data_IF_112538700899
#
_entry.id   IF_112538700899
#
_cell.length_a   1.000
_cell.length_b   1.000
_cell.length_c   1.000
_cell.angle_alpha   90.00
_cell.angle_beta   90.00
_cell.angle_gamma   90.00
#
_symmetry.space_group_name_H-M   'P 1'
#
loop_
_entity.id
_entity.type
_entity.pdbx_description
1 polymer ?
#
# COMPACT_ATOMS: atom_id res chain seq x y z
N UNK A 1 13.87 9.85 25.51
CA UNK A 1 14.87 9.39 24.76
C UNK A 1 14.79 7.86 25.13
N UNK A 2 13.61 7.38 23.60
CA UNK A 2 13.22 6.02 23.71
C UNK A 2 14.01 5.62 22.05
N UNK A 3 14.72 5.25 22.17
CA UNK A 3 15.75 4.76 20.89
C UNK A 3 14.74 3.83 20.08
N UNK A 4 13.96 4.12 19.49
CA UNK A 4 12.85 3.10 18.35
C UNK A 4 13.94 2.15 17.23
N UNK A 5 14.23 0.74 17.97
CA UNK A 5 15.05 0.00 16.96
C UNK A 5 14.36 -0.05 15.85
N UNK A 6 14.68 0.70 14.13
CA UNK A 6 14.35 0.07 13.62
C UNK A 6 14.91 -1.04 12.67
N UNK A 7 13.68 -1.71 13.48
CA UNK A 7 13.69 -3.38 12.70
C UNK A 7 13.86 -3.51 11.14
N UNK A 8 15.27 -4.05 10.95
CA UNK A 8 15.51 -4.36 9.41
C UNK A 8 14.37 -5.52 8.80
N UNK A 9 13.71 -5.07 7.62
CA UNK A 9 12.87 -5.74 6.83
C UNK A 9 13.83 -7.11 6.55
N UNK A 10 13.55 -8.48 7.05
CA UNK A 10 14.29 -9.50 6.02
C UNK A 10 13.22 -9.43 5.09
N UNK A 11 14.26 -10.38 4.20
CA UNK A 11 14.36 -10.38 2.66
C UNK A 11 12.88 -11.27 2.26
N UNK A 12 12.55 -12.12 3.18
CA UNK A 12 11.10 -13.05 3.01
C UNK A 12 10.10 -12.09 3.23
N UNK A 13 10.13 -11.26 4.11
CA UNK A 13 8.83 -10.28 4.24
C UNK A 13 8.87 -8.88 3.18
N UNK A 14 10.18 -8.58 2.66
CA UNK A 14 10.43 -7.75 1.26
C UNK A 14 9.98 -8.85 -0.14
N UNK A 15 10.48 -9.47 -0.14
CA UNK A 15 9.58 -10.50 -1.16
C UNK A 15 7.79 -10.80 -1.25
N UNK A 16 7.61 -11.20 0.05
CA UNK A 16 6.23 -11.35 0.40
C UNK A 16 5.30 -10.21 0.34
N UNK A 17 5.68 -8.51 0.88
CA UNK A 17 5.19 -7.78 0.73
C UNK A 17 5.39 -6.88 -1.21
N UNK A 18 6.84 -7.17 -1.46
CA UNK A 18 6.23 -7.09 -2.91
C UNK A 18 5.46 -7.64 -4.12
N UNK A 19 5.38 -9.34 -3.72
CA UNK A 19 4.73 -10.26 -4.66
C UNK A 19 3.23 -10.42 -4.35
N UNK A 20 2.16 -9.58 -3.04
CA UNK A 20 1.06 -9.26 -2.71
C UNK A 20 0.93 -7.87 -2.87
N UNK A 21 1.70 -6.69 -2.84
CA UNK A 21 1.54 -5.32 -3.81
C UNK A 21 1.05 -5.44 -5.39
N UNK A 22 1.95 -6.31 -5.87
CA UNK A 22 1.83 -6.44 -7.15
C UNK A 22 0.66 -7.25 -7.25
N UNK A 23 0.25 -8.58 -7.14
CA UNK A 23 -0.90 -9.60 -6.99
C UNK A 23 -2.49 -8.00 -6.83
N UNK A 24 -2.23 -7.42 -5.86
CA UNK A 24 -3.72 -6.71 -5.45
C UNK A 24 -3.55 -5.46 -6.67
N UNK A 25 -2.79 -5.36 -7.73
CA UNK A 25 -2.87 -4.67 -9.21
C UNK A 25 -4.26 -4.92 -9.96
N UNK A 26 -4.48 -6.47 -9.18
CA UNK A 26 -6.13 -7.00 -10.58
C UNK A 26 -6.87 -6.83 -9.59
N UNK A 27 -7.21 -6.13 -8.67
CA UNK A 27 -8.24 -5.65 -7.73
C UNK A 27 -8.51 -4.44 -8.14
N UNK A 28 -7.92 -3.30 -8.60
CA UNK A 28 -7.95 -2.08 -9.03
C UNK A 28 -9.27 -1.89 -9.98
N UNK A 29 -9.89 -0.85 -9.28
CA UNK A 29 -11.17 -0.26 -9.87
C UNK A 29 -10.38 1.06 -10.45
N UNK A 30 -10.05 1.11 -11.87
CA UNK A 30 -9.71 2.40 -12.77
C UNK A 30 -9.70 2.52 -14.04
N UNK A 31 -11.27 2.60 -14.57
CA UNK A 31 -11.58 2.91 -15.74
C UNK A 31 -11.24 4.12 -16.36
N UNK A 32 -11.06 5.23 -15.50
CA UNK A 32 -10.64 6.29 -16.31
C UNK A 32 -8.72 6.43 -16.52
N UNK A 33 -8.53 6.11 -15.62
CA UNK A 33 -6.56 6.51 -15.74
C UNK A 33 -6.11 5.03 -16.69
N UNK A 34 -6.69 4.01 -16.49
CA UNK A 34 -6.59 2.92 -16.85
C UNK A 34 -5.00 2.56 -16.17
N UNK A 35 -4.59 2.82 -15.23
CA UNK A 35 -3.09 2.67 -14.64
C UNK A 35 -3.51 2.31 -12.91
N UNK A 36 -3.44 1.25 -12.92
CA UNK A 36 -3.32 0.08 -12.12
C UNK A 36 -1.97 0.24 -10.69
N UNK A 37 -2.84 0.53 -9.43
CA UNK A 37 -1.71 0.53 -8.29
C UNK A 37 -2.24 -0.37 -7.40
N UNK A 38 -1.19 -1.46 -7.00
CA UNK A 38 -1.38 -2.18 -5.76
C UNK A 38 -0.57 -2.09 -4.46
N UNK A 39 -1.01 -1.94 -3.42
CA UNK A 39 -0.24 -1.57 -1.77
C UNK A 39 -0.29 -3.12 -1.32
N UNK A 40 0.97 -3.09 -0.59
CA UNK A 40 0.71 -4.17 0.93
C UNK A 40 1.30 -3.52 1.68
N UNK A 41 0.63 -3.81 3.12
CA UNK A 41 1.64 -3.33 4.59
C UNK A 41 1.73 -4.14 5.20
N UNK A 42 2.46 -4.31 5.83
CA UNK A 42 3.34 -5.18 6.97
C UNK A 42 3.18 -4.72 8.07
N UNK A 43 2.16 -5.00 9.32
CA UNK A 43 1.94 -4.44 10.30
C UNK A 43 3.22 -4.94 11.34
N UNK A 44 3.32 -4.26 12.42
CA UNK A 44 4.24 -4.80 13.12
C UNK A 44 3.98 -6.10 13.89
N UNK A 45 2.54 -6.51 14.23
CA UNK A 45 2.33 -8.18 14.87
C UNK A 45 2.41 -8.86 13.55
N UNK A 46 3.12 -8.58 12.63
CA UNK A 46 3.31 -9.84 10.99
C UNK A 46 1.80 -9.74 10.15
N UNK A 47 1.14 -9.20 9.90
CA UNK A 47 0.03 -9.14 9.32
C UNK A 47 0.27 -8.34 7.78
N UNK A 48 -0.38 -9.02 7.08
CA UNK A 48 -0.06 -8.59 5.54
C UNK A 48 -1.59 -7.92 4.83
N UNK A 49 -1.65 -6.41 4.45
CA UNK A 49 -2.84 -5.93 4.14
C UNK A 49 -2.46 -5.44 3.21
N UNK A 50 -3.68 -5.90 2.06
CA UNK A 50 -3.67 -5.24 0.66
C UNK A 50 -4.43 -4.02 0.60
N UNK A 51 -3.98 -3.37 -0.45
CA UNK A 51 -5.36 -2.45 -1.08
C UNK A 51 -4.87 -2.01 -2.65
N UNK A 52 -5.65 -1.61 -3.33
CA UNK A 52 -5.80 -1.70 -4.66
C UNK A 52 -6.74 0.24 -4.98
N UNK A 53 -6.06 0.59 -6.21
CA UNK A 53 -6.76 1.99 -6.52
C UNK A 53 -8.45 1.69 -6.74
N UNK A 54 -9.17 2.62 -6.61
CA UNK A 54 -10.35 3.30 -6.62
C UNK A 54 -10.58 4.30 -6.81
N UNK A 55 -11.02 4.22 -8.38
CA UNK A 55 -11.26 5.74 -9.10
C UNK A 55 -12.80 6.21 -9.06
N UNK A 56 -13.13 6.89 -9.42
CA UNK A 56 -14.22 7.79 -9.65
C UNK A 56 -14.52 8.82 -10.64
N UNK A 57 -15.25 8.72 -11.17
CA UNK A 57 -15.99 10.15 -11.56
C UNK A 57 -15.29 11.69 -11.56
N UNK A 58 -15.91 11.81 -10.64
CA UNK A 58 -15.75 12.89 -9.52
C UNK A 58 -13.99 12.56 -9.13
N UNK A 59 -12.92 13.02 -10.32
CA UNK A 59 -11.32 12.76 -9.93
C UNK A 59 -10.97 12.92 -8.92
N UNK A 60 -11.31 14.20 -7.78
CA UNK A 60 -10.63 14.24 -6.53
C UNK A 60 -10.70 13.63 -5.39
N UNK A 61 -12.15 12.61 -5.88
CA UNK A 61 -12.34 11.22 -4.35
C UNK A 61 -12.00 10.08 -4.85
N UNK A 62 -10.80 9.99 -6.10
CA UNK A 62 -10.70 8.79 -5.96
C UNK A 62 -9.69 8.66 -4.79
N UNK A 63 -8.77 7.19 -4.37
CA UNK A 63 -8.25 6.68 -3.65
C UNK A 63 -7.17 6.03 -4.02
N UNK A 64 -6.24 6.23 -3.53
CA UNK A 64 -5.32 5.18 -4.20
C UNK A 64 -4.88 4.08 -3.66
N UNK A 65 -3.94 3.26 -3.99
CA UNK A 65 -3.73 2.10 -3.08
C UNK A 65 -3.04 1.55 -1.98
N UNK A 66 -3.06 2.76 -1.36
CA UNK A 66 -2.36 2.83 -0.10
C UNK A 66 -3.14 3.64 0.29
N UNK A 67 -3.71 4.34 0.56
CA UNK A 67 -4.89 4.56 1.25
C UNK A 67 -5.78 4.20 1.64
N UNK A 68 -6.16 2.58 0.87
CA UNK A 68 -7.15 1.50 0.77
C UNK A 68 -6.51 0.54 1.46
N UNK A 69 -5.45 0.45 1.63
CA UNK A 69 -4.35 -0.71 2.18
C UNK A 69 -4.39 0.15 3.68
N UNK A 70 -4.06 1.35 4.18
CA UNK A 70 -4.39 1.99 5.20
C UNK A 70 -5.70 1.86 6.12
N UNK A 71 -6.37 2.61 5.18
CA UNK A 71 -7.67 2.35 5.79
C UNK A 71 -8.30 0.95 6.47
N UNK A 72 -7.86 0.15 5.62
CA UNK A 72 -8.24 -1.22 5.25
C UNK A 72 -7.24 -1.70 7.36
N UNK A 73 -6.68 -1.79 6.90
CA UNK A 73 -5.63 -2.45 7.93
C UNK A 73 -6.15 -1.52 9.46
N UNK A 74 -6.76 -0.36 9.88
CA UNK A 74 -6.98 0.29 10.89
C UNK A 74 -8.39 -0.12 11.04
N UNK A 75 -9.62 -0.13 10.51
CA UNK A 75 -10.76 -1.14 10.28
C UNK A 75 -10.31 -2.78 11.10
N UNK A 76 -9.38 -2.62 10.11
CA UNK A 76 -9.08 -4.51 10.85
C UNK A 76 -8.14 -4.19 12.45
N UNK A 77 -7.78 -3.17 13.13
CA UNK A 77 -7.74 -2.83 14.44
C UNK A 77 -6.05 -2.70 14.23
N UNK A 78 -5.42 -2.46 13.60
CA UNK A 78 -4.15 -2.20 13.41
C UNK A 78 -3.65 -1.05 13.14
N UNK A 79 -2.62 -0.05 14.11
CA UNK A 79 -2.24 1.02 14.25
C UNK A 79 -0.61 1.02 14.25
N UNK A 80 -0.18 -0.04 14.06
CA UNK A 80 1.31 -0.03 14.41
C UNK A 80 1.74 -0.79 13.12
N UNK A 81 2.90 0.26 12.32
CA UNK A 81 2.93 -0.32 10.65
C UNK A 81 4.49 -0.73 10.43
N UNK A 82 5.02 -1.67 10.06
CA UNK A 82 6.73 -2.36 10.19
C UNK A 82 7.49 -1.60 8.61
N UNK A 83 6.31 -1.98 7.48
CA UNK A 83 6.63 -1.20 6.18
C UNK A 83 5.61 -0.97 4.85
N UNK A 84 5.32 -0.67 4.09
CA UNK A 84 4.57 -0.50 2.91
C UNK A 84 5.47 -0.94 1.54
N UNK A 85 5.04 -1.72 0.56
CA UNK A 85 4.99 -1.88 -0.41
C UNK A 85 3.95 -1.35 -1.65
N UNK A 86 4.30 -1.02 -2.97
CA UNK A 86 3.58 0.15 -3.72
C UNK A 86 4.19 -0.66 -5.00
N UNK A 87 3.22 -1.05 -5.67
CA UNK A 87 3.52 -1.58 -7.21
C UNK A 87 2.64 -1.08 -8.23
N UNK A 88 3.19 -0.82 -9.07
CA UNK A 88 2.32 0.02 -10.32
C UNK A 88 2.60 -0.84 -11.87
N UNK A 89 1.59 -0.91 -12.83
CA UNK A 89 2.22 -1.01 -13.81
C UNK A 89 3.53 -0.57 -14.64
N UNK A 90 3.92 0.64 -14.41
CA UNK A 90 5.42 1.49 -14.50
C UNK A 90 6.46 0.16 -14.52
N UNK A 91 7.10 0.58 -15.69
CA UNK A 91 8.64 0.17 -14.99
C UNK A 91 9.47 0.52 -14.57
N UNK A 92 9.25 1.68 -14.40
CA UNK A 92 9.89 2.66 -12.77
C UNK A 92 9.13 2.58 -12.02
N UNK A 93 10.60 2.51 -10.77
CA UNK A 93 9.70 2.83 -9.08
C UNK A 93 8.57 3.91 -9.29
N UNK A 94 7.47 4.11 -9.05
CA UNK A 94 6.88 4.89 -8.35
C UNK A 94 6.56 5.12 -7.11
N UNK A 95 6.69 6.50 -6.91
CA UNK A 95 6.86 7.16 -5.44
C UNK A 95 5.49 7.20 -5.35
N UNK A 96 5.27 6.96 -3.58
CA UNK A 96 3.52 7.56 -3.01
C UNK A 96 3.12 8.76 -3.24
N UNK A 97 2.50 9.28 -4.07
CA UNK A 97 2.10 10.49 -4.11
C UNK A 97 1.92 11.13 -2.40
N UNK A 98 2.10 12.70 -2.69
CA UNK A 98 1.66 13.49 -1.75
C UNK A 98 0.94 13.07 -0.31
N UNK A 99 0.03 12.79 -0.32
CA UNK A 99 -1.41 12.49 0.33
C UNK A 99 -1.35 10.95 1.15
N UNK A 100 -0.63 10.37 -0.23
CA UNK A 100 -0.28 8.79 0.67
C UNK A 100 0.94 9.27 1.80
N UNK A 101 1.85 9.70 1.27
CA UNK A 101 2.86 9.96 2.54
C UNK A 101 2.88 10.91 3.54
N UNK A 102 1.59 11.56 3.65
CA UNK A 102 1.31 12.06 4.91
C UNK A 102 0.04 11.78 6.02
N UNK A 103 -0.66 10.30 5.14
CA UNK A 103 -1.35 9.75 6.00
C UNK A 103 -0.68 8.50 6.72
#
# INVERSE_FOLDING_TARGET
>A
MSSSSKSALTTQELQTLASKAIAAKATAYCPYSKFRVGACILTQSGEYIVGANVENASYPVGTCAERVAFGTAVVAGYHDFKAVAVATDSNLPASPCGMCRQL
#
